data_IF_206098152215
#
_entry.id   IF_206098152215
#
_cell.length_a   1.000
_cell.length_b   1.000
_cell.length_c   1.000
_cell.angle_alpha   90.00
_cell.angle_beta   90.00
_cell.angle_gamma   90.00
#
_symmetry.space_group_name_H-M   'P 1'
#
loop_
_entity.id
_entity.type
_entity.pdbx_description
1 polymer ?
#
# COMPACT_ATOMS: atom_id res chain seq x y z
N UNK A 1 -19.48 14.52 16.33
CA UNK A 1 -19.04 14.84 14.76
C UNK A 1 -19.75 14.17 14.02
N UNK A 2 -20.12 13.06 13.41
CA UNK A 2 -21.33 12.74 12.01
C UNK A 2 -22.27 13.09 12.39
N UNK A 3 -22.86 13.27 13.39
CA UNK A 3 -24.14 14.47 13.85
C UNK A 3 -23.89 15.35 13.06
N UNK A 4 -22.79 16.26 13.92
CA UNK A 4 -22.92 17.79 13.27
C UNK A 4 -22.59 18.24 11.81
N UNK A 5 -21.53 17.21 11.06
CA UNK A 5 -21.81 17.36 9.38
C UNK A 5 -22.82 17.07 8.92
N UNK A 6 -23.81 15.97 9.12
CA UNK A 6 -25.55 15.89 9.02
C UNK A 6 -26.52 16.87 8.76
N UNK A 7 -26.27 18.04 10.72
CA UNK A 7 -26.64 18.96 10.52
C UNK A 7 -26.29 20.35 9.51
N UNK A 8 -24.81 20.43 9.56
CA UNK A 8 -24.37 21.49 8.58
C UNK A 8 -24.63 21.11 7.22
N UNK A 9 -25.20 19.89 7.17
CA UNK A 9 -25.66 19.40 5.32
C UNK A 9 -27.21 20.19 5.22
N UNK A 10 -28.15 19.57 6.23
CA UNK A 10 -29.76 20.00 6.76
C UNK A 10 -29.78 21.62 6.36
N UNK A 11 -28.76 22.30 7.20
CA UNK A 11 -28.79 23.32 7.57
C UNK A 11 -28.47 24.21 5.84
N UNK A 12 -27.37 23.73 4.91
CA UNK A 12 -27.37 24.38 3.75
C UNK A 12 -28.48 24.29 2.91
N UNK A 13 -29.48 22.89 3.19
CA UNK A 13 -30.39 22.82 1.82
C UNK A 13 -31.70 23.37 2.81
N UNK A 14 -31.92 23.73 3.85
CA UNK A 14 -32.73 24.57 4.32
C UNK A 14 -32.30 25.87 4.04
N UNK A 15 -31.88 26.43 3.47
CA UNK A 15 -31.94 27.74 2.80
C UNK A 15 -32.45 27.59 1.47
N UNK A 16 -32.70 26.53 0.35
CA UNK A 16 -32.55 26.48 -0.78
C UNK A 16 -34.32 26.00 -1.03
N UNK A 17 -34.74 25.09 -0.19
CA UNK A 17 -35.98 24.39 -0.43
C UNK A 17 -36.79 23.75 1.01
N UNK A 18 -38.20 23.27 0.30
CA UNK A 18 -38.98 22.65 1.30
C UNK A 18 -38.45 21.92 2.07
N UNK A 19 -38.84 21.82 4.07
CA UNK A 19 -38.64 21.16 4.87
C UNK A 19 -38.90 19.63 4.37
N UNK A 20 -37.42 18.89 3.98
CA UNK A 20 -38.11 17.47 4.57
C UNK A 20 -37.73 16.70 5.89
N UNK A 21 -38.62 16.12 6.10
CA UNK A 21 -38.46 15.72 7.75
C UNK A 21 -37.30 14.65 7.58
N UNK A 22 -36.60 13.92 8.76
CA UNK A 22 -35.59 13.00 8.93
C UNK A 22 -36.09 11.59 8.94
N UNK A 23 -37.54 11.52 9.23
CA UNK A 23 -38.47 10.47 9.05
C UNK A 23 -38.72 10.26 7.22
N UNK A 24 -39.02 11.28 6.63
CA UNK A 24 -38.77 10.71 5.11
C UNK A 24 -37.17 10.71 4.50
N UNK A 25 -36.27 10.69 5.51
CA UNK A 25 -34.87 10.80 4.98
C UNK A 25 -34.02 9.47 4.96
N UNK A 26 -33.48 9.15 4.18
CA UNK A 26 -32.28 7.92 4.08
C UNK A 26 -30.65 8.46 4.08
N UNK A 27 -30.51 8.17 5.35
CA UNK A 27 -28.65 8.38 5.84
C UNK A 27 -28.05 7.17 5.47
N UNK A 28 -27.18 7.85 4.31
CA UNK A 28 -25.94 6.74 3.57
C UNK A 28 -24.45 7.44 4.42
N UNK A 29 -24.28 6.27 5.14
CA UNK A 29 -22.90 5.99 5.66
C UNK A 29 -21.58 5.49 4.73
N UNK A 30 -20.90 6.20 4.33
CA UNK A 30 -20.00 5.78 3.20
C UNK A 30 -18.84 5.59 4.15
N UNK A 31 -18.62 4.15 4.34
CA UNK A 31 -17.10 3.57 5.06
C UNK A 31 -15.53 3.79 3.92
N UNK A 32 -14.67 3.23 4.37
CA UNK A 32 -13.57 2.92 3.47
C UNK A 32 -13.81 1.75 2.97
N UNK A 33 -14.17 0.70 3.87
CA UNK A 33 -14.01 -0.53 3.72
C UNK A 33 -13.22 -1.05 4.14
N UNK A 34 -12.97 -2.30 4.83
CA UNK A 34 -11.90 -3.30 5.45
C UNK A 34 -12.21 -4.66 5.00
N UNK A 35 -11.32 -5.75 5.10
CA UNK A 35 -11.58 -7.19 5.14
C UNK A 35 -11.59 -7.15 6.55
N UNK A 36 -11.94 -6.70 7.58
CA UNK A 36 -11.86 -7.06 8.98
C UNK A 36 -13.55 -6.42 8.87
N UNK A 37 -14.08 -7.88 9.38
CA UNK A 37 -15.87 -7.57 9.97
C UNK A 37 -16.04 -6.67 10.91
N UNK A 38 -14.77 -6.62 12.02
CA UNK A 38 -15.36 -6.06 13.04
C UNK A 38 -15.72 -4.48 12.95
N UNK A 39 -14.15 -3.98 12.06
CA UNK A 39 -13.69 -2.52 11.82
C UNK A 39 -15.43 -1.87 10.49
N UNK A 40 -15.78 -2.78 10.32
CA UNK A 40 -16.98 -2.68 8.96
C UNK A 40 -18.46 -3.29 10.27
N UNK A 41 -18.39 -3.64 10.92
CA UNK A 41 -19.37 -3.94 11.98
C UNK A 41 -19.41 -2.76 12.81
N UNK A 42 -18.74 -1.69 12.79
CA UNK A 42 -18.42 -0.38 13.31
C UNK A 42 -18.82 0.34 13.22
N UNK A 43 -18.91 0.66 11.74
CA UNK A 43 -19.35 1.65 10.67
C UNK A 43 -21.24 1.29 11.08
N UNK A 44 -21.85 -0.29 10.51
CA UNK A 44 -22.69 -0.23 10.52
C UNK A 44 -23.54 0.22 11.89
N UNK A 45 -22.83 -0.51 13.20
CA UNK A 45 -23.15 0.63 14.65
C UNK A 45 -23.71 1.66 14.29
N UNK A 46 -22.34 2.48 14.29
CA UNK A 46 -22.83 4.21 14.13
C UNK A 46 -23.58 4.74 13.05
N UNK A 47 -23.82 3.52 11.91
CA UNK A 47 -25.62 3.77 11.21
C UNK A 47 -26.45 3.81 11.73
N UNK A 48 -26.46 2.90 12.56
CA UNK A 48 -27.87 2.66 13.68
C UNK A 48 -28.02 3.40 14.58
N UNK A 49 -26.58 4.07 15.07
CA UNK A 49 -27.29 4.71 16.36
C UNK A 49 -27.50 6.23 15.53
N UNK A 50 -27.06 6.76 14.59
CA UNK A 50 -27.64 7.78 14.11
C UNK A 50 -29.26 7.46 13.60
N UNK A 51 -29.00 6.50 12.98
CA UNK A 51 -30.75 6.45 12.45
C UNK A 51 -31.99 6.79 13.56
N UNK A 52 -31.27 5.83 14.44
CA UNK A 52 -31.95 5.86 15.65
C UNK A 52 -31.98 7.66 16.74
N UNK A 53 -30.97 8.00 16.82
CA UNK A 53 -30.41 9.03 17.66
C UNK A 53 -31.20 10.37 17.09
N UNK A 54 -31.00 10.15 15.92
CA UNK A 54 -31.28 11.36 14.94
C UNK A 54 -33.07 11.59 14.26
N UNK A 55 -33.31 10.30 14.56
CA UNK A 55 -34.79 9.93 13.74
C UNK A 55 -34.82 9.97 12.29
N UNK A 56 -33.79 9.44 11.93
CA UNK A 56 -33.95 8.78 10.20
C UNK A 56 -34.93 7.54 10.09
N UNK A 57 -35.80 7.61 8.63
CA UNK A 57 -36.48 6.93 8.11
C UNK A 57 -35.84 5.74 8.13
N UNK A 58 -34.63 5.72 7.83
CA UNK A 58 -33.30 4.03 7.46
C UNK A 58 -32.20 5.16 7.33
N UNK A 59 -31.24 4.17 7.97
CA UNK A 59 -29.85 4.30 7.53
C UNK A 59 -29.31 3.52 7.39
N UNK A 60 -28.18 3.54 5.89
CA UNK A 60 -27.89 2.28 4.77
C UNK A 60 -26.13 2.71 5.36
N UNK A 61 -25.30 1.87 5.22
CA UNK A 61 -23.30 1.45 5.12
C UNK A 61 -23.13 1.60 3.78
N UNK A 62 -22.57 1.45 3.26
CA UNK A 62 -21.60 1.36 1.68
C UNK A 62 -19.90 1.70 1.94
N UNK A 63 -19.53 1.16 0.98
CA UNK A 63 -18.15 0.97 1.03
C UNK A 63 -17.32 1.87 -0.34
N UNK A 64 -16.21 2.83 -0.01
CA UNK A 64 -15.72 3.14 -1.52
C UNK A 64 -14.67 1.83 -1.88
N UNK A 65 -14.39 0.83 -1.19
CA UNK A 65 -13.96 -0.59 -1.76
C UNK A 65 -13.71 -1.52 -0.68
N UNK A 66 -12.98 -2.75 -1.25
CA UNK A 66 -12.99 -3.58 0.04
C UNK A 66 -13.91 -4.47 0.25
N UNK A 67 -14.98 -3.75 0.93
CA UNK A 67 -16.28 -4.37 1.22
C UNK A 67 -17.57 -3.95 0.57
N UNK A 68 -18.27 -4.97 0.85
CA UNK A 68 -19.74 -4.46 -0.56
C UNK A 68 -20.96 -4.47 0.76
N UNK A 69 -21.91 -3.44 0.41
CA UNK A 69 -22.34 -3.03 -0.98
C UNK A 69 -21.10 -1.72 -1.40
N UNK A 70 -20.64 -1.57 -2.64
CA UNK A 70 -20.02 -0.22 -2.86
C UNK A 70 -20.78 1.01 -3.64
N UNK A 71 -20.30 2.23 -3.26
CA UNK A 71 -21.06 3.50 -3.24
C UNK A 71 -22.18 3.64 -4.01
N UNK A 72 -21.87 2.89 -5.42
CA UNK A 72 -22.62 3.65 -6.42
C UNK A 72 -23.95 2.26 -6.28
N UNK A 73 -23.61 1.07 -5.80
CA UNK A 73 -24.43 0.13 -5.64
C UNK A 73 -25.29 0.76 -4.35
N UNK A 74 -25.13 0.91 -3.04
CA UNK A 74 -25.47 1.62 -1.61
C UNK A 74 -26.24 2.42 -2.11
N UNK A 75 -26.08 3.45 -3.27
CA UNK A 75 -26.58 5.17 -3.28
C UNK A 75 -28.01 4.25 -3.69
N UNK A 76 -27.57 3.40 -4.94
CA UNK A 76 -28.98 2.82 -5.85
C UNK A 76 -30.22 2.76 -4.83
N UNK A 77 -29.37 1.00 -3.93
CA UNK A 77 -30.28 0.73 -3.18
C UNK A 77 -30.89 1.79 -1.83
N UNK A 78 -30.16 2.73 -1.93
CA UNK A 78 -31.01 3.79 -0.62
C UNK A 78 -31.98 4.74 -1.47
N UNK A 79 -31.29 5.06 -2.59
CA UNK A 79 -33.05 5.57 -3.43
C UNK A 79 -34.03 4.63 -3.70
N UNK A 80 -33.94 3.38 -3.33
CA UNK A 80 -35.09 2.71 -3.52
C UNK A 80 -36.03 2.42 -2.31
N UNK A 81 -35.45 2.72 -1.66
CA UNK A 81 -35.90 2.78 -0.18
C UNK A 81 -37.50 3.50 -0.07
N UNK A 82 -37.83 4.61 -1.12
CA UNK A 82 -38.66 5.75 -1.25
C UNK A 82 -39.01 6.46 -0.19
N UNK A 83 -37.97 7.22 0.11
CA UNK A 83 -37.21 8.60 1.08
C UNK A 83 -37.18 9.79 0.10
N UNK A 84 -37.66 10.93 0.23
CA UNK A 84 -37.53 12.19 0.01
C UNK A 84 -36.31 12.61 -0.55
N UNK A 85 -35.60 12.38 0.62
CA UNK A 85 -33.98 12.98 0.79
C UNK A 85 -33.24 11.77 1.15
N UNK A 86 -31.54 11.84 0.57
CA UNK A 86 -30.91 10.86 0.90
C UNK A 86 -29.55 12.03 1.15
N UNK A 87 -29.17 11.68 2.45
CA UNK A 87 -27.58 12.39 3.12
C UNK A 87 -26.78 11.53 2.93
N UNK A 88 -25.40 11.89 2.06
CA UNK A 88 -24.27 11.19 1.86
C UNK A 88 -23.33 11.41 2.96
N UNK A 89 -23.07 10.76 3.64
CA UNK A 89 -21.71 10.74 4.46
C UNK A 89 -20.33 10.03 4.52
N UNK A 90 -19.38 10.80 4.12
CA UNK A 90 -18.32 9.54 3.93
C UNK A 90 -17.52 9.94 5.33
N UNK A 91 -17.62 8.91 5.54
CA UNK A 91 -16.87 8.47 7.09
C UNK A 91 -15.09 8.18 7.18
N UNK A 92 -14.21 9.55 6.77
CA UNK A 92 -13.32 10.33 6.46
C UNK A 92 -12.58 11.14 7.02
N UNK A 93 -11.44 10.71 7.51
CA UNK A 93 -10.77 11.91 8.08
C UNK A 93 -9.83 13.19 7.25
N UNK A 94 -9.76 12.45 6.36
CA UNK A 94 -9.08 13.16 5.08
C UNK A 94 -9.63 13.81 4.03
N UNK A 95 -9.87 14.54 3.34
CA UNK A 95 -9.58 14.58 1.58
C UNK A 95 -9.45 13.96 0.71
N UNK A 96 -9.77 13.86 -0.25
CA UNK A 96 -8.87 13.24 -1.35
C UNK A 96 -9.44 12.31 -2.34
N UNK A 97 -9.09 11.33 -3.24
CA UNK A 97 -9.36 11.10 -4.25
C UNK A 97 -11.26 9.93 -4.20
N UNK A 98 -11.17 9.59 -2.81
CA UNK A 98 -12.40 8.54 -2.58
C UNK A 98 -13.35 9.60 -2.30
N UNK A 99 -13.30 10.37 -1.42
CA UNK A 99 -14.03 11.31 -1.14
C UNK A 99 -14.89 12.26 -2.59
N UNK A 100 -13.60 12.23 -3.09
CA UNK A 100 -14.26 13.08 -4.53
C UNK A 100 -14.92 11.88 -5.29
N UNK A 101 -15.00 10.42 -4.94
CA UNK A 101 -15.36 9.39 -5.86
C UNK A 101 -17.08 9.33 -5.45
N UNK A 102 -16.91 9.57 -4.12
CA UNK A 102 -18.13 9.48 -2.96
C UNK A 102 -19.36 10.30 -3.61
N UNK A 103 -19.22 11.97 -4.18
CA UNK A 103 -19.50 12.64 -4.17
C UNK A 103 -19.78 12.98 -5.82
N UNK A 104 -18.64 12.50 -6.16
CA UNK A 104 -19.06 12.35 -7.64
C UNK A 104 -20.50 11.35 -8.17
N UNK A 105 -20.42 10.53 -7.25
CA UNK A 105 -21.77 8.83 -7.08
C UNK A 105 -22.49 9.93 -6.99
N UNK A 106 -22.88 10.28 -5.79
CA UNK A 106 -23.78 11.01 -5.41
C UNK A 106 -24.41 11.96 -6.55
N UNK A 107 -23.67 12.79 -7.27
CA UNK A 107 -23.89 13.78 -8.13
C UNK A 107 -24.95 13.11 -9.81
N UNK A 108 -24.18 11.61 -9.39
CA UNK A 108 -24.84 10.60 -10.40
C UNK A 108 -26.30 10.40 -10.10
N UNK A 109 -26.47 9.93 -8.95
CA UNK A 109 -27.54 9.68 -8.53
C UNK A 109 -29.05 10.31 -8.76
N UNK A 110 -28.02 11.70 -8.12
CA UNK A 110 -28.90 13.16 -7.99
C UNK A 110 -29.95 13.35 -9.52
N UNK A 111 -28.51 13.36 -10.42
CA UNK A 111 -28.77 14.04 -11.80
C UNK A 111 -30.09 12.66 -12.66
N UNK A 112 -29.99 11.28 -12.17
CA UNK A 112 -30.49 10.05 -12.05
C UNK A 112 -32.10 10.24 -12.01
N UNK A 113 -31.85 10.85 -10.70
CA UNK A 113 -33.21 10.63 -9.70
C UNK A 113 -33.92 11.94 -9.28
N UNK A 114 -33.89 12.80 -10.62
CA UNK A 114 -34.40 14.42 -9.84
C UNK A 114 -35.64 14.76 -8.79
N UNK A 115 -36.19 13.54 -8.83
CA UNK A 115 -37.68 13.54 -7.73
C UNK A 115 -36.78 13.64 -6.31
N UNK A 116 -35.69 12.91 -5.73
CA UNK A 116 -34.96 12.69 -4.95
C UNK A 116 -33.83 13.72 -4.29
N UNK A 117 -33.95 14.50 -3.22
CA UNK A 117 -33.14 15.36 -3.43
C UNK A 117 -31.58 14.74 -2.52
N UNK A 118 -30.49 15.16 -3.40
CA UNK A 118 -29.19 14.43 -2.27
C UNK A 118 -28.48 15.45 -2.06
N UNK A 119 -28.52 15.05 -0.29
CA UNK A 119 -27.13 15.73 0.01
C UNK A 119 -26.00 15.00 0.33
N UNK A 120 -24.68 16.01 -0.12
CA UNK A 120 -23.33 15.81 0.03
C UNK A 120 -23.12 16.53 1.63
N UNK A 121 -23.17 15.14 2.69
CA UNK A 121 -22.24 15.69 3.87
C UNK A 121 -20.81 15.99 3.76
N UNK A 122 -20.13 16.49 4.93
CA UNK A 122 -18.62 17.06 4.89
C UNK A 122 -18.48 15.69 5.03
N UNK A 123 -16.75 16.11 4.96
CA UNK A 123 -15.89 14.93 5.52
C UNK A 123 -15.63 15.47 6.93
N UNK A 124 -14.91 14.48 7.83
CA UNK A 124 -14.50 14.86 8.95
C UNK A 124 -13.67 16.21 9.37
N UNK A 125 -12.33 16.14 8.25
CA UNK A 125 -11.30 17.14 7.70
C UNK A 125 -10.96 17.76 9.01
N UNK A 126 -10.37 19.05 9.05
CA UNK A 126 -10.01 19.66 10.28
C UNK A 126 -10.34 20.07 11.21
N UNK A 127 -11.77 19.55 11.59
CA UNK A 127 -13.14 20.20 12.60
C UNK A 127 -12.10 19.87 14.08
N UNK A 128 -12.79 21.02 14.65
CA UNK A 128 -11.87 20.94 16.47
C UNK A 128 -11.86 19.49 16.79
N UNK A 129 -13.03 19.13 16.64
CA UNK A 129 -13.07 17.59 17.62
C UNK A 129 -12.69 16.46 17.19
N UNK A 130 -11.95 16.60 15.97
CA UNK A 130 -10.81 15.68 15.83
C UNK A 130 -9.39 15.86 16.61
N UNK A 131 -8.82 16.79 16.47
CA UNK A 131 -7.99 17.16 17.30
C UNK A 131 -8.05 17.32 19.14
N UNK A 132 -9.76 17.61 19.14
CA UNK A 132 -9.45 16.71 20.83
C UNK A 132 -9.20 15.55 20.74
N UNK A 133 -10.16 14.56 20.24
CA UNK A 133 -9.59 13.15 20.00
C UNK A 133 -8.40 12.91 19.87
N UNK A 134 -7.58 13.58 18.83
CA UNK A 134 -6.29 13.00 18.75
C UNK A 134 -5.44 13.40 19.89
N UNK A 135 -5.51 14.50 20.71
CA UNK A 135 -4.89 15.20 21.98
C UNK A 135 -5.39 13.98 22.88
N UNK A 136 -6.64 13.66 23.31
CA UNK A 136 -7.32 12.63 24.16
C UNK A 136 -6.29 11.43 23.83
N UNK A 137 -6.35 10.78 22.65
CA UNK A 137 -5.42 9.73 22.56
C UNK A 137 -3.98 9.88 22.67
N UNK A 138 -3.46 11.08 22.39
CA UNK A 138 -1.66 10.79 23.02
C UNK A 138 -2.35 10.87 24.58
N UNK A 139 -2.47 11.72 25.37
CA UNK A 139 -2.70 11.87 26.89
C UNK A 139 -2.86 10.15 26.78
N UNK A 140 -3.90 9.46 26.71
CA UNK A 140 -4.03 8.07 27.12
C UNK A 140 -2.73 7.14 26.77
N UNK A 141 -2.16 7.49 25.61
CA UNK A 141 -0.73 6.75 25.65
C UNK A 141 0.49 7.36 26.57
N UNK A 142 0.30 8.35 26.81
CA UNK A 142 1.42 8.90 27.72
C UNK A 142 1.25 8.41 29.37
N UNK A 143 -0.22 8.18 29.39
CA UNK A 143 -0.09 7.85 30.91
C UNK A 143 -0.75 6.16 30.70
N UNK A 144 -0.09 5.31 30.03
CA UNK A 144 -0.02 4.06 29.50
C UNK A 144 -1.91 3.37 29.93
N UNK A 145 -2.78 3.93 29.01
CA UNK A 145 -4.17 3.78 29.19
C UNK A 145 -4.25 3.19 27.84
N UNK A 146 -3.19 3.77 26.97
CA UNK A 146 -4.01 3.38 25.34
C UNK A 146 -4.22 2.06 25.21
N UNK A 147 -5.35 1.69 24.74
CA UNK A 147 -6.00 0.42 24.36
C UNK A 147 -6.59 0.57 22.88
N UNK A 148 -6.45 -0.50 22.44
CA UNK A 148 -7.00 -0.51 20.44
C UNK A 148 -8.20 -0.83 21.29
N UNK A 149 -9.24 -0.09 20.25
CA UNK A 149 -10.91 -0.82 20.18
C UNK A 149 -10.89 -1.62 18.94
N UNK A 150 -10.27 -2.80 19.47
CA UNK A 150 -10.22 -4.18 18.76
C UNK A 150 -11.01 -4.84 19.67
N UNK A 151 -12.31 -4.88 19.58
CA UNK A 151 -13.47 -6.07 20.39
C UNK A 151 -13.68 -7.21 19.81
N UNK A 152 -14.05 -7.19 18.36
CA UNK A 152 -13.74 -9.26 17.73
C UNK A 152 -12.66 -8.76 16.72
N UNK A 153 -11.43 -8.79 16.58
CA UNK A 153 -10.70 -8.91 15.57
C UNK A 153 -10.34 -10.52 15.16
N UNK A 154 -10.72 -10.69 13.98
CA UNK A 154 -10.57 -12.21 13.35
C UNK A 154 -9.37 -12.95 13.76
N UNK A 155 -8.14 -12.15 13.47
CA UNK A 155 -6.78 -12.59 13.68
C UNK A 155 -6.65 -13.11 15.22
N UNK A 156 -7.51 -12.49 16.23
CA UNK A 156 -7.39 -12.79 18.08
C UNK A 156 -8.76 -14.45 18.38
N UNK A 157 -10.08 -13.65 17.85
CA UNK A 157 -10.89 -14.57 18.33
C UNK A 157 -11.72 -15.35 16.89
N UNK A 158 -12.26 -16.24 17.45
CA UNK A 158 -12.75 -16.66 15.96
C UNK A 158 -13.98 -16.15 15.69
N UNK A 159 -14.36 -16.02 14.32
CA UNK A 159 -14.96 -15.19 13.94
C UNK A 159 -16.52 -16.23 12.45
N UNK A 160 -17.56 -16.13 12.70
CA UNK A 160 -18.02 -16.38 11.63
C UNK A 160 -17.85 -16.19 10.54
N UNK A 161 -17.15 -17.42 9.30
CA UNK A 161 -16.48 -17.51 7.83
C UNK A 161 -15.10 -16.66 8.40
N UNK A 162 -14.27 -17.22 9.07
CA UNK A 162 -13.25 -16.69 9.40
C UNK A 162 -12.12 -17.23 10.31
N UNK A 163 -12.80 -18.42 10.80
CA UNK A 163 -12.11 -19.66 11.55
C UNK A 163 -10.61 -19.49 11.31
N UNK A 164 -10.72 -19.80 10.12
CA UNK A 164 -8.87 -19.94 9.58
C UNK A 164 -7.66 -19.41 9.79
N UNK A 165 -8.49 -18.47 10.37
CA UNK A 165 -7.83 -16.72 10.50
C UNK A 165 -6.89 -16.52 11.96
N UNK A 166 -7.80 -17.15 12.92
CA UNK A 166 -7.26 -17.04 14.05
C UNK A 166 -5.55 -17.39 14.01
N UNK A 167 -4.85 -16.11 14.32
CA UNK A 167 -3.29 -16.56 14.78
C UNK A 167 -2.43 -16.05 13.76
N UNK A 168 -3.31 -16.23 12.04
CA UNK A 168 -2.77 -15.63 11.32
C UNK A 168 -2.04 -14.33 11.12
N UNK A 169 -1.28 -13.51 10.76
CA UNK A 169 -0.79 -12.47 10.71
C UNK A 169 -1.65 -11.21 9.85
N UNK A 170 -2.01 -9.99 10.40
CA UNK A 170 -2.81 -9.48 10.05
C UNK A 170 -2.08 -8.82 8.45
N UNK A 171 -3.34 -8.81 7.22
CA UNK A 171 -3.04 -8.62 6.20
C UNK A 171 -2.99 -7.35 5.76
N UNK A 172 -2.06 -6.93 5.21
CA UNK A 172 -2.85 -5.50 4.66
C UNK A 172 -3.98 -5.49 3.56
N UNK A 173 -4.65 -4.35 3.43
CA UNK A 173 -5.89 -4.47 2.75
C UNK A 173 -5.80 -4.16 1.04
N UNK A 174 -5.16 -3.31 1.14
CA UNK A 174 -4.39 -3.27 -0.59
C UNK A 174 -4.47 -4.57 -1.36
N UNK A 175 -3.74 -5.93 -0.57
CA UNK A 175 -3.90 -6.80 -1.42
C UNK A 175 -4.93 -7.63 -1.91
N UNK A 176 -6.14 -7.06 -0.88
CA UNK A 176 -7.33 -8.07 -1.44
C UNK A 176 -8.73 -6.89 -2.19
N UNK A 177 -8.03 -5.55 -2.62
CA UNK A 177 -8.76 -4.89 -3.53
C UNK A 177 -8.22 -5.81 -4.87
N UNK A 178 -7.48 -6.52 -4.97
CA UNK A 178 -6.75 -7.29 -6.28
C UNK A 178 -8.13 -8.34 -6.75
N UNK A 179 -8.71 -8.93 -5.18
CA UNK A 179 -9.21 -10.15 -4.98
C UNK A 179 -10.67 -9.95 -5.29
N UNK A 180 -11.29 -8.79 -4.85
CA UNK A 180 -12.53 -8.50 -5.29
C UNK A 180 -12.54 -8.07 -7.00
N UNK A 181 -11.58 -7.32 -7.53
CA UNK A 181 -11.48 -6.95 -8.92
C UNK A 181 -11.40 -8.80 -9.63
N UNK A 182 -10.76 -9.41 -9.37
CA UNK A 182 -10.44 -10.80 -9.86
C UNK A 182 -12.03 -11.95 -9.53
N UNK A 183 -12.57 -11.63 -8.51
CA UNK A 183 -14.19 -12.38 -8.32
C UNK A 183 -15.13 -11.55 -9.67
N UNK A 184 -14.79 -10.26 -9.65
CA UNK A 184 -16.01 -9.68 -10.22
C UNK A 184 -15.88 -10.15 -12.00
N UNK A 185 -14.38 -10.53 -12.22
CA UNK A 185 -13.78 -10.73 -13.41
C UNK A 185 -14.06 -12.47 -13.50
N UNK A 186 -14.15 -12.95 -12.86
CA UNK A 186 -14.22 -14.54 -12.85
C UNK A 186 -15.49 -14.63 -13.01
N UNK A 187 -16.51 -14.11 -12.26
CA UNK A 187 -18.54 -13.99 -12.35
C UNK A 187 -18.87 -13.69 -13.51
N UNK A 188 -17.75 -12.88 -14.25
CA UNK A 188 -18.00 -12.18 -15.86
C UNK A 188 -17.90 -13.36 -16.68
N UNK A 189 -16.69 -13.90 -16.25
CA UNK A 189 -16.04 -15.03 -17.51
C UNK A 189 -16.83 -16.31 -17.60
N UNK A 190 -17.72 -16.75 -16.04
CA UNK A 190 -17.88 -17.62 -16.11
C UNK A 190 -19.50 -18.23 -17.04
N UNK A 191 -19.75 -17.14 -17.76
CA UNK A 191 -21.06 -17.54 -18.69
C UNK A 191 -20.46 -18.06 -19.78
N UNK A 192 -18.86 -18.29 -20.30
CA UNK A 192 -18.92 -18.67 -21.39
C UNK A 192 -18.00 -19.49 -21.53
N UNK A 193 -18.43 -20.91 -22.33
CA UNK A 193 -17.85 -21.98 -22.62
C UNK A 193 -16.86 -23.05 -22.44
N UNK A 194 -17.26 -23.41 -21.69
CA UNK A 194 -16.30 -25.15 -21.96
C UNK A 194 -16.32 -25.43 -23.65
N UNK A 195 -14.96 -25.15 -24.18
CA UNK A 195 -15.00 -26.45 -25.42
C UNK A 195 -13.60 -26.82 -25.49
N UNK A 196 -13.18 -27.95 -25.09
CA UNK A 196 -11.67 -28.87 -25.00
C UNK A 196 -11.54 -27.96 -26.48
N UNK A 197 -9.74 -27.85 -25.70
CA UNK A 197 -8.47 -28.08 -26.14
C UNK A 197 -8.17 -28.92 -26.84
N UNK A 198 -7.60 -29.09 -28.06
CA UNK A 198 -6.89 -30.18 -28.96
C UNK A 198 -5.20 -30.24 -28.65
N UNK A 199 -4.79 -31.40 -28.01
CA UNK A 199 -3.42 -31.46 -27.36
C UNK A 199 -2.53 -31.56 -28.90
N UNK A 200 -2.06 -30.28 -29.24
CA UNK A 200 -1.11 -30.45 -30.33
C UNK A 200 0.50 -30.46 -29.83
N UNK A 201 0.98 -31.92 -30.25
CA UNK A 201 2.40 -32.49 -29.49
C UNK A 201 3.08 -31.01 -30.40
N UNK A 202 3.87 -30.30 -29.52
CA UNK A 202 4.97 -29.56 -29.95
C UNK A 202 6.28 -29.64 -29.13
N UNK A 203 7.93 -29.56 -29.62
CA UNK A 203 8.76 -29.33 -29.12
C UNK A 203 8.65 -28.53 -27.79
N UNK A 204 9.47 -28.96 -26.71
CA UNK A 204 9.10 -27.92 -25.40
C UNK A 204 10.23 -26.48 -25.57
N UNK A 205 9.49 -25.87 -26.38
CA UNK A 205 10.19 -24.51 -26.21
C UNK A 205 10.29 -23.68 -24.50
N UNK A 206 11.31 -23.29 -24.28
CA UNK A 206 11.61 -22.62 -23.29
C UNK A 206 10.53 -21.59 -23.09
N UNK A 207 10.26 -21.97 -21.28
CA UNK A 207 8.64 -20.77 -21.34
C UNK A 207 9.62 -19.59 -21.32
N UNK A 208 8.32 -19.00 -21.89
CA UNK A 208 9.31 -17.27 -21.73
C UNK A 208 8.54 -16.87 -20.25
N UNK A 209 9.76 -15.99 -19.61
CA UNK A 209 9.15 -15.70 -18.32
C UNK A 209 8.44 -14.52 -18.37
N UNK A 210 7.10 -14.47 -17.38
CA UNK A 210 5.86 -13.68 -17.66
C UNK A 210 6.68 -12.37 -17.55
N UNK A 211 6.43 -11.53 -17.98
CA UNK A 211 6.34 -9.24 -18.19
C UNK A 211 5.75 -9.13 -17.24
N UNK A 212 6.31 -8.16 -16.46
CA UNK A 212 5.63 -7.04 -15.47
C UNK A 212 3.97 -6.46 -16.42
N UNK A 213 3.20 -6.77 -15.93
CA UNK A 213 1.59 -5.73 -16.12
C UNK A 213 1.81 -4.69 -15.09
N UNK A 214 1.95 -3.58 -15.25
CA UNK A 214 1.07 -2.31 -14.32
C UNK A 214 -0.14 -2.39 -14.11
N UNK A 215 -0.89 -2.52 -13.12
CA UNK A 215 -2.48 -1.81 -12.88
C UNK A 215 -2.44 -0.69 -13.39
N UNK A 216 -3.93 -0.67 -14.36
CA UNK A 216 -4.25 0.62 -15.47
C UNK A 216 -4.39 1.59 -14.66
N UNK A 217 -4.17 2.07 -13.38
CA UNK A 217 -4.23 2.93 -12.56
C UNK A 217 -2.70 3.22 -12.46
N UNK A 218 -1.73 2.65 -12.13
CA UNK A 218 -0.62 2.42 -11.74
C UNK A 218 0.05 3.29 -13.03
N UNK A 219 -0.22 2.42 -14.21
CA UNK A 219 0.26 2.67 -15.33
C UNK A 219 -0.08 4.29 -15.87
N UNK A 220 -1.26 4.87 -15.59
CA UNK A 220 -1.25 5.96 -16.09
C UNK A 220 -0.83 6.87 -14.88
N UNK A 221 -0.77 6.44 -14.03
CA UNK A 221 0.08 7.68 -12.74
C UNK A 221 1.54 7.57 -13.48
N UNK A 222 2.17 6.60 -13.85
CA UNK A 222 3.48 6.41 -14.54
C UNK A 222 3.64 7.66 -15.62
N UNK A 223 2.58 7.55 -16.72
CA UNK A 223 2.16 8.18 -17.22
C UNK A 223 2.10 9.81 -16.97
N UNK A 224 1.56 9.99 -16.34
CA UNK A 224 1.49 11.53 -15.98
C UNK A 224 2.55 11.76 -15.53
N UNK A 225 3.44 11.38 -14.43
CA UNK A 225 4.90 11.31 -14.22
C UNK A 225 5.47 11.31 -15.06
N UNK A 226 5.71 10.70 -15.88
CA UNK A 226 6.74 10.67 -16.80
C UNK A 226 6.52 12.08 -17.66
N UNK A 227 5.09 12.34 -18.24
CA UNK A 227 5.31 13.93 -18.28
C UNK A 227 5.65 14.86 -17.65
N UNK A 228 5.65 15.18 -16.17
CA UNK A 228 5.04 15.87 -15.30
C UNK A 228 6.52 16.52 -15.47
N UNK A 229 7.99 16.23 -15.69
CA UNK A 229 8.98 16.59 -15.44
C UNK A 229 10.25 16.08 -16.75
N UNK A 230 10.91 16.68 -16.90
CA UNK A 230 12.33 16.48 -18.36
C UNK A 230 13.28 15.33 -17.22
N UNK A 231 12.97 14.06 -17.80
CA UNK A 231 13.90 12.75 -17.27
C UNK A 231 15.25 12.65 -17.94
N UNK A 232 15.62 13.52 -19.40
CA UNK A 232 16.43 13.24 -19.85
C UNK A 232 17.81 13.51 -18.82
N UNK A 233 17.89 14.05 -18.17
CA UNK A 233 19.43 14.76 -17.47
C UNK A 233 19.35 13.29 -16.63
N UNK A 234 18.59 12.10 -16.21
CA UNK A 234 18.67 10.93 -15.78
C UNK A 234 19.37 9.95 -16.29
N UNK A 235 20.17 8.94 -15.70
CA UNK A 235 20.47 7.82 -16.61
C UNK A 235 19.35 7.19 -16.88
N UNK A 236 18.98 6.47 -18.53
CA UNK A 236 17.97 5.94 -18.06
C UNK A 236 17.30 4.47 -17.69
N UNK A 237 18.29 3.50 -17.17
CA UNK A 237 19.02 2.59 -15.96
C UNK A 237 18.56 3.38 -14.68
N UNK A 238 17.74 4.48 -14.38
CA UNK A 238 17.34 5.14 -12.62
C UNK A 238 16.05 5.21 -13.24
N UNK A 239 15.32 5.41 -14.05
CA UNK A 239 13.76 5.89 -14.70
C UNK A 239 13.05 5.12 -13.57
N UNK A 240 13.02 4.02 -13.84
CA UNK A 240 12.09 3.08 -12.93
C UNK A 240 12.21 3.24 -11.20
N UNK A 241 13.07 3.24 -11.13
CA UNK A 241 13.17 3.98 -9.42
C UNK A 241 13.00 4.75 -9.38
N UNK A 242 13.61 6.12 -10.15
CA UNK A 242 13.02 7.58 -9.71
C UNK A 242 11.39 7.73 -9.81
N UNK A 243 10.86 7.35 -11.02
CA UNK A 243 9.49 7.62 -11.20
C UNK A 243 8.74 6.99 -10.10
N UNK A 244 9.36 5.99 -9.62
CA UNK A 244 8.74 5.27 -8.48
C UNK A 244 8.64 5.97 -7.24
N UNK A 245 9.38 5.95 -7.08
CA UNK A 245 9.58 7.49 -5.92
C UNK A 245 8.72 8.41 -5.88
N UNK A 246 8.74 9.44 -7.32
CA UNK A 246 7.57 10.11 -6.95
C UNK A 246 6.24 9.66 -6.90
N UNK A 247 5.72 8.67 -7.58
CA UNK A 247 4.75 8.04 -7.58
C UNK A 247 4.26 7.46 -5.97
N UNK A 248 5.38 7.30 -5.46
CA UNK A 248 5.17 6.68 -3.46
C UNK A 248 4.98 8.21 -2.68
N UNK A 249 5.60 8.79 -2.83
CA UNK A 249 5.86 10.21 -2.56
C UNK A 249 4.67 11.50 -2.94
N UNK A 250 4.18 11.26 -4.41
CA UNK A 250 3.70 12.16 -4.38
C UNK A 250 3.95 13.94 -5.05
N UNK A 251 5.22 13.78 -4.85
CA UNK A 251 6.50 14.60 -4.66
C UNK A 251 7.81 14.69 -6.00
N UNK A 252 7.46 15.48 -6.87
CA UNK A 252 8.77 15.42 -7.60
C UNK A 252 10.07 15.66 -7.15
N UNK A 253 10.68 16.66 -6.36
CA UNK A 253 11.32 16.54 -5.60
C UNK A 253 11.42 15.79 -4.82
N UNK A 254 11.38 15.14 -4.48
CA UNK A 254 11.57 13.17 -4.19
C UNK A 254 12.92 12.88 -4.68
N UNK A 255 12.86 13.57 -6.02
CA UNK A 255 14.02 12.11 -6.86
C UNK A 255 15.36 13.77 -6.91
N UNK A 256 15.47 14.65 -6.23
CA UNK A 256 16.12 15.74 -6.24
C UNK A 256 17.53 15.25 -5.21
N UNK A 257 17.25 15.02 -4.31
CA UNK A 257 18.61 14.66 -3.08
C UNK A 257 18.50 12.99 -3.18
N UNK A 258 17.58 12.37 -4.10
CA UNK A 258 18.35 11.09 -4.66
C UNK A 258 19.67 10.71 -4.98
N UNK A 259 20.96 9.32 -4.14
CA UNK A 259 21.69 9.18 -4.71
C UNK A 259 22.06 8.05 -4.83
N UNK A 260 22.17 7.63 -5.83
CA UNK A 260 22.44 6.19 -6.65
C UNK A 260 24.18 6.13 -6.64
N UNK A 261 24.88 5.19 -6.33
CA UNK A 261 26.34 4.86 -6.16
C UNK A 261 26.52 4.22 -8.21
N UNK A 262 27.70 4.95 -8.40
CA UNK A 262 27.96 4.44 -9.58
C UNK A 262 27.61 2.59 -9.86
N UNK A 263 26.49 2.16 -10.93
CA UNK A 263 26.63 0.81 -10.76
C UNK A 263 25.56 0.37 -10.13
N UNK A 264 25.19 1.17 -9.19
CA UNK A 264 24.08 0.46 -7.88
C UNK A 264 22.74 -0.70 -8.08
N UNK A 265 22.16 0.28 -9.94
CA UNK A 265 21.06 -0.31 -10.07
C UNK A 265 21.26 -1.55 -10.38
N UNK A 266 22.36 -1.73 -11.92
CA UNK A 266 22.62 -2.92 -12.00
C UNK A 266 23.09 -3.97 -11.08
N UNK A 267 23.86 -3.25 -10.30
CA UNK A 267 24.48 -4.46 -9.02
C UNK A 267 23.26 -4.78 -8.23
N UNK A 268 22.10 -4.32 -8.46
CA UNK A 268 20.88 -4.72 -7.47
C UNK A 268 19.98 -5.41 -7.84
N UNK A 269 19.62 -5.17 -9.41
CA UNK A 269 19.53 -6.23 -10.41
C UNK A 269 19.76 -7.87 -10.18
N UNK A 270 21.23 -7.47 -10.36
CA UNK A 270 21.75 -8.64 -10.34
C UNK A 270 21.88 -9.49 -9.09
N UNK A 271 22.36 -8.55 -7.98
CA UNK A 271 22.19 -9.00 -6.17
C UNK A 271 20.25 -9.94 -6.40
N UNK A 272 19.56 -9.31 -6.82
CA UNK A 272 18.35 -9.80 -6.62
C UNK A 272 18.38 -11.32 -7.09
N UNK A 273 18.49 -11.45 -8.54
CA UNK A 273 18.48 -12.41 -9.26
C UNK A 273 19.48 -13.22 -8.53
N UNK A 274 20.72 -13.13 -7.96
CA UNK A 274 21.75 -14.24 -7.63
C UNK A 274 21.21 -14.70 -6.24
N UNK A 275 21.08 -13.75 -5.37
CA UNK A 275 21.03 -14.02 -3.83
C UNK A 275 19.47 -14.50 -3.30
N UNK A 276 18.98 -14.06 -3.93
CA UNK A 276 17.38 -13.92 -3.53
C UNK A 276 16.49 -14.13 -2.64
N UNK A 277 17.20 -12.91 -1.97
CA UNK A 277 17.17 -12.63 -0.06
C UNK A 277 17.03 -11.17 -0.35
N UNK A 278 16.60 -10.24 0.77
CA UNK A 278 16.28 -8.96 0.88
C UNK A 278 15.99 -9.06 2.33
N UNK A 279 17.01 -8.15 3.04
CA UNK A 279 16.75 -8.15 4.38
C UNK A 279 16.57 -6.47 5.40
N UNK A 280 15.43 -6.38 5.54
CA UNK A 280 14.69 -4.92 6.02
C UNK A 280 15.00 -4.65 7.95
N UNK A 281 15.29 -3.22 7.37
CA UNK A 281 15.15 -3.22 9.21
C UNK A 281 13.92 -2.63 10.16
N UNK A 282 12.44 -3.08 9.16
CA UNK A 282 11.52 -3.22 9.95
C UNK A 282 10.35 -3.69 8.93
N UNK A 283 9.67 -4.37 9.75
CA UNK A 283 8.37 -4.87 8.68
C UNK A 283 7.56 -4.62 8.31
N UNK A 284 7.77 -3.06 8.20
CA UNK A 284 6.55 -1.86 7.46
C UNK A 284 7.45 -1.98 6.10
N UNK A 285 8.80 -1.79 6.03
CA UNK A 285 9.49 -2.30 4.38
C UNK A 285 9.34 -3.22 4.04
N UNK A 286 9.54 -4.47 5.00
CA UNK A 286 8.75 -5.83 4.24
C UNK A 286 7.43 -6.02 3.55
N UNK A 287 6.98 -5.48 4.22
CA UNK A 287 5.00 -5.37 4.14
C UNK A 287 5.34 -4.52 2.63
N UNK A 288 5.83 -3.74 2.48
CA UNK A 288 5.84 -2.57 1.04
C UNK A 288 6.29 -3.14 0.30
N UNK A 289 7.17 -4.49 -0.23
CA UNK A 289 7.43 -5.19 -1.23
C UNK A 289 5.92 -5.94 -2.14
N UNK A 290 6.02 -5.65 -3.11
CA UNK A 290 5.79 -6.29 -4.04
C UNK A 290 5.40 -7.79 -3.91
N UNK A 291 4.60 -8.46 -3.07
CA UNK A 291 4.39 -9.86 -3.57
C UNK A 291 4.53 -10.99 -4.69
N UNK A 292 3.93 -10.35 -5.67
CA UNK A 292 3.86 -10.91 -6.55
C UNK A 292 5.29 -11.18 -7.59
N UNK A 293 6.03 -10.11 -7.27
CA UNK A 293 7.51 -9.70 -7.89
C UNK A 293 8.22 -10.88 -6.80
N UNK A 294 8.44 -10.90 -5.55
CA UNK A 294 9.10 -11.85 -4.90
C UNK A 294 8.61 -13.13 -4.98
N UNK A 295 7.42 -13.52 -5.14
CA UNK A 295 7.05 -14.97 -5.57
C UNK A 295 7.39 -15.30 -6.98
N UNK A 296 7.12 -14.48 -7.43
CA UNK A 296 8.23 -14.33 -9.71
C UNK A 296 9.43 -14.66 -9.44
N UNK A 297 10.01 -13.91 -8.57
CA UNK A 297 11.70 -14.21 -8.65
C UNK A 297 12.20 -14.94 -7.69
N UNK A 298 11.64 -15.35 -7.38
CA UNK A 298 11.95 -16.22 -5.50
C UNK A 298 12.71 -16.12 -4.55
N UNK A 299 12.60 -14.76 -4.17
CA UNK A 299 12.97 -13.78 -3.55
C UNK A 299 12.55 -14.15 -2.16
N UNK A 300 13.69 -14.61 -0.77
CA UNK A 300 12.64 -14.60 0.43
C UNK A 300 12.83 -13.16 1.07
N UNK A 301 12.40 -12.77 2.00
CA UNK A 301 12.52 -11.48 2.93
C UNK A 301 12.63 -12.33 4.41
N UNK A 302 13.64 -10.71 4.85
CA UNK A 302 13.33 -11.47 6.60
C UNK A 302 13.93 -10.14 7.23
N UNK A 303 13.12 -10.20 7.97
CA UNK A 303 13.39 -8.74 9.15
C UNK A 303 13.48 -9.56 10.67
N UNK A 304 14.40 -8.92 11.35
CA UNK A 304 14.80 -9.88 12.79
C UNK A 304 14.53 -8.52 13.47
N UNK A 305 13.57 -7.79 13.46
CA UNK A 305 13.33 -6.52 14.30
C UNK A 305 12.53 -7.41 15.46
N UNK A 306 11.57 -8.10 15.19
CA UNK A 306 10.74 -8.69 16.60
C UNK A 306 11.69 -9.97 16.92
N UNK A 307 12.29 -10.22 16.15
CA UNK A 307 13.06 -11.94 17.00
C UNK A 307 13.38 -11.85 18.48
N UNK A 308 13.28 -12.60 19.08
CA UNK A 308 13.71 -12.89 20.48
C UNK A 308 15.24 -12.63 20.87
N UNK A 309 15.87 -13.10 19.82
CA UNK A 309 17.20 -12.98 19.58
C UNK A 309 17.83 -11.56 19.41
N UNK A 310 17.08 -10.94 18.57
CA UNK A 310 17.56 -9.41 18.62
C UNK A 310 16.70 -8.05 19.70
N UNK A 311 15.87 -8.85 20.03
CA UNK A 311 15.31 -8.16 21.69
C UNK A 311 16.63 -8.73 22.38
N UNK A 312 17.21 -9.96 22.94
CA UNK A 312 17.89 -9.69 23.47
C UNK A 312 19.06 -9.21 23.50
N UNK A 313 19.85 -9.01 21.89
CA UNK A 313 21.27 -8.22 21.88
C UNK A 313 20.81 -6.71 21.98
N UNK A 314 20.02 -6.48 21.33
CA UNK A 314 19.41 -5.00 22.01
C UNK A 314 19.36 -4.51 23.30
N UNK A 315 19.13 -5.19 24.19
CA UNK A 315 19.40 -5.11 25.83
C UNK A 315 20.62 -5.18 25.92
N UNK A 316 21.51 -6.35 25.84
CA UNK A 316 22.76 -6.59 26.23
C UNK A 316 23.41 -5.39 25.97
N UNK A 317 23.42 -4.61 24.96
CA UNK A 317 24.50 -3.83 24.41
C UNK A 317 23.91 -2.56 24.11
N UNK A 318 22.58 -2.64 24.58
CA UNK A 318 22.12 -0.99 25.25
C UNK A 318 21.85 -0.21 22.95
N UNK A 319 21.75 -0.92 21.99
CA UNK A 319 21.25 -0.72 20.91
C UNK A 319 20.16 -0.82 20.65
N UNK A 320 19.59 -0.04 19.63
CA UNK A 320 17.81 -0.33 19.09
C UNK A 320 17.69 -1.52 18.50
N UNK A 321 16.22 -1.98 18.47
CA UNK A 321 16.47 -3.55 17.67
C UNK A 321 16.73 -3.35 16.79
N UNK A 322 16.41 -2.48 15.62
CA UNK A 322 16.99 -2.59 14.49
C UNK A 322 18.28 -2.74 13.88
N UNK A 323 18.86 -1.86 14.77
CA UNK A 323 20.36 -2.13 14.65
C UNK A 323 20.71 -3.65 15.04
N UNK A 324 20.35 -3.96 16.21
CA UNK A 324 20.05 -5.60 16.14
C UNK A 324 19.85 -7.08 15.53
N UNK A 325 18.77 -6.17 14.59
CA UNK A 325 18.28 -7.14 13.34
C UNK A 325 19.13 -6.57 12.37
N UNK A 326 20.22 -5.84 12.07
CA UNK A 326 21.28 -5.94 11.18
C UNK A 326 22.33 -6.71 11.45
N UNK A 327 22.87 -6.34 12.83
CA UNK A 327 23.94 -7.49 13.31
C UNK A 327 23.48 -9.18 13.17
N UNK A 328 22.47 -9.42 13.41
CA UNK A 328 21.90 -10.78 13.72
C UNK A 328 21.89 -10.73 11.74
N UNK A 329 21.40 -10.56 10.88
CA UNK A 329 21.32 -10.55 9.37
C UNK A 329 22.73 -11.17 8.71
N UNK A 330 23.90 -9.64 9.41
CA UNK A 330 24.94 -10.07 8.64
C UNK A 330 25.73 -11.30 9.13
N UNK A 331 25.56 -11.56 10.18
CA UNK A 331 26.18 -12.95 11.17
C UNK A 331 24.53 -14.12 10.26
N UNK A 332 23.63 -14.20 10.05
CA UNK A 332 22.94 -15.47 9.58
C UNK A 332 23.64 -15.58 8.08
N UNK A 333 23.55 -14.54 7.36
CA UNK A 333 23.54 -14.42 6.02
C UNK A 333 24.69 -14.05 5.38
N UNK A 334 25.55 -13.12 5.78
CA UNK A 334 26.96 -13.01 5.17
C UNK A 334 26.72 -11.62 4.33
N UNK A 335 27.36 -11.79 2.93
CA UNK A 335 27.27 -10.70 1.88
C UNK A 335 26.06 -11.14 1.10
N UNK A 336 25.11 -11.77 1.30
CA UNK A 336 24.57 -12.45 0.09
C UNK A 336 22.98 -11.79 -0.03
N UNK A 337 23.08 -10.76 0.57
CA UNK A 337 21.73 -10.12 0.87
C UNK A 337 21.45 -8.53 0.00
N UNK A 338 20.37 -8.33 -0.72
CA UNK A 338 20.03 -6.74 -0.48
C UNK A 338 19.50 -6.41 0.75
N UNK A 339 20.07 -5.18 1.09
CA UNK A 339 19.72 -4.51 2.63
C UNK A 339 18.73 -3.50 2.06
N UNK A 340 17.57 -3.26 2.63
CA UNK A 340 16.80 -2.42 2.59
C UNK A 340 16.54 -1.45 3.98
N UNK A 341 16.70 -0.32 4.21
CA UNK A 341 16.74 0.20 5.66
C UNK A 341 15.94 1.47 5.39
N UNK A 342 14.23 1.56 5.78
CA UNK A 342 13.44 2.55 5.80
C UNK A 342 13.34 3.51 6.78
N UNK A 343 13.71 2.46 8.27
CA UNK A 343 12.86 3.51 9.01
C UNK A 343 13.98 3.93 10.28
N UNK A 344 14.86 3.11 10.28
CA UNK A 344 16.10 2.92 11.62
C UNK A 344 17.22 3.85 11.20
N UNK A 345 17.56 5.03 11.22
CA UNK A 345 18.71 5.46 11.17
C UNK A 345 20.16 4.64 11.77
N UNK A 346 19.96 4.08 12.91
CA UNK A 346 20.61 3.43 13.80
C UNK A 346 20.84 1.64 13.28
N UNK A 347 20.17 1.97 12.55
CA UNK A 347 20.15 0.34 11.37
C UNK A 347 21.12 0.62 10.33
N UNK A 348 21.46 2.35 9.51
CA UNK A 348 22.51 2.60 8.65
C UNK A 348 23.51 2.61 9.61
N UNK A 349 23.64 3.00 10.93
CA UNK A 349 25.06 3.19 11.85
C UNK A 349 25.88 1.91 12.03
N UNK A 350 25.07 1.39 12.37
CA UNK A 350 24.98 -0.43 12.43
C UNK A 350 25.75 -1.09 11.22
N UNK A 351 25.07 -0.68 9.82
CA UNK A 351 25.80 -1.14 8.98
C UNK A 351 26.53 -0.93 8.27
N UNK A 352 26.95 0.62 8.70
CA UNK A 352 28.41 1.07 8.34
C UNK A 352 29.44 0.77 9.09
N UNK A 353 29.21 0.72 10.08
CA UNK A 353 30.00 0.08 10.99
C UNK A 353 30.79 -1.11 10.45
N UNK A 354 29.91 -2.27 10.62
CA UNK A 354 29.81 -3.67 9.97
C UNK A 354 30.47 -3.45 8.62
N UNK A 355 30.32 -2.69 8.20
CA UNK A 355 31.31 -2.75 6.85
C UNK A 355 32.99 -2.08 6.63
N UNK A 356 32.71 -1.35 8.13
CA UNK A 356 34.02 -0.47 8.10
C UNK A 356 35.10 -1.44 9.00
N UNK A 357 34.61 -1.83 9.84
CA UNK A 357 35.24 -2.40 10.56
C UNK A 357 35.09 -4.11 10.75
N UNK A 358 34.40 -5.04 10.12
CA UNK A 358 34.30 -6.52 10.04
C UNK A 358 34.21 -6.44 9.07
N UNK A 359 34.25 -5.67 7.73
CA UNK A 359 34.68 -6.03 6.44
C UNK A 359 33.38 -6.83 6.13
N UNK A 360 32.09 -6.13 6.26
CA UNK A 360 31.06 -6.85 5.53
C UNK A 360 30.86 -6.32 4.16
N UNK A 361 30.29 -7.10 3.27
CA UNK A 361 29.78 -6.47 1.93
C UNK A 361 28.65 -7.33 1.26
N UNK A 362 27.77 -6.28 1.49
CA UNK A 362 26.40 -6.93 1.09
C UNK A 362 25.73 -6.19 0.07
N UNK A 363 25.58 -6.83 -1.43
CA UNK A 363 25.21 -6.94 -2.43
C UNK A 363 24.66 -5.65 -2.96
N UNK A 364 24.05 -4.73 -2.11
CA UNK A 364 23.69 -3.61 -2.21
C UNK A 364 23.04 -2.97 -1.09
N UNK A 365 23.05 -1.82 -0.39
CA UNK A 365 22.72 -0.94 0.69
C UNK A 365 21.81 0.20 0.66
N UNK A 366 20.02 -0.18 0.91
CA UNK A 366 19.02 1.21 0.46
C UNK A 366 19.16 1.58 1.98
N UNK A 367 19.55 2.68 2.13
CA UNK A 367 19.39 3.78 3.31
C UNK A 367 18.72 4.94 2.94
N UNK A 368 17.52 4.97 3.45
CA UNK A 368 16.13 6.02 2.81
C UNK A 368 15.56 6.19 4.33
N UNK A 369 16.09 6.16 5.64
CA UNK A 369 14.67 5.83 6.56
C UNK A 369 14.43 7.82 6.66
N UNK A 370 13.55 8.26 7.33
CA UNK A 370 12.78 9.55 8.35
C UNK A 370 13.05 9.72 9.17
N UNK A 371 13.50 10.99 9.29
CA UNK A 371 13.31 11.42 10.52
C UNK A 371 14.48 12.63 10.72
N UNK A 372 14.51 13.59 12.05
CA UNK A 372 15.37 14.24 12.08
C UNK A 372 16.86 14.24 13.17
N UNK A 373 16.51 13.16 14.13
CA UNK A 373 17.80 13.20 14.92
C UNK A 373 18.35 11.76 14.03
N UNK A 374 19.74 11.95 13.99
CA UNK A 374 20.87 11.30 13.04
C UNK A 374 20.59 10.75 11.95
N UNK A 375 19.35 10.95 11.22
CA UNK A 375 18.89 10.72 9.73
C UNK A 375 19.75 11.09 9.40
N UNK A 376 20.26 12.36 9.19
CA UNK A 376 20.92 13.04 8.07
C UNK A 376 22.26 12.56 7.83
N UNK A 377 22.76 12.18 9.36
CA UNK A 377 24.09 12.22 9.72
C UNK A 377 24.79 10.48 9.46
N UNK A 378 23.43 9.60 9.53
CA UNK A 378 23.62 8.27 9.15
C UNK A 378 23.35 8.47 7.67
N UNK A 379 22.67 8.63 6.84
CA UNK A 379 22.42 8.92 5.28
C UNK A 379 23.85 9.23 4.52
N UNK A 380 24.51 10.38 5.38
CA UNK A 380 25.69 11.33 4.76
C UNK A 380 27.15 10.04 5.08
N UNK A 381 26.78 9.45 6.29
CA UNK A 381 27.76 8.44 6.67
C UNK A 381 27.40 7.03 5.56
N UNK A 382 26.29 6.39 5.00
CA UNK A 382 26.34 5.54 4.26
C UNK A 382 27.19 6.09 2.31
N UNK A 383 26.82 7.25 2.50
CA UNK A 383 27.06 8.00 1.11
C UNK A 383 28.01 8.23 1.06
N UNK A 384 29.21 8.17 1.65
CA UNK A 384 30.45 8.33 2.10
C UNK A 384 31.09 6.50 1.99
N UNK A 385 30.39 5.67 2.19
CA UNK A 385 30.95 4.23 2.30
C UNK A 385 31.05 3.56 1.28
N UNK A 386 32.27 3.80 0.46
CA UNK A 386 32.73 3.16 -0.99
C UNK A 386 32.49 1.93 -1.26
N UNK A 387 33.01 0.84 0.14
CA UNK A 387 33.02 0.03 0.02
C UNK A 387 31.89 -1.06 -0.84
N UNK A 388 31.13 -0.83 -0.80
CA UNK A 388 29.54 -1.11 -1.29
C UNK A 388 28.81 -0.24 -2.00
N UNK A 389 27.85 -0.93 -3.22
CA UNK A 389 26.65 -0.39 -4.28
C UNK A 389 25.81 0.06 -2.83
N UNK A 390 25.59 1.41 -3.10
CA UNK A 390 24.61 2.07 -2.13
C UNK A 390 23.42 3.16 -2.55
N UNK A 391 22.21 3.35 -2.59
CA UNK A 391 21.21 4.07 -2.62
C UNK A 391 20.99 4.81 -1.28
N UNK A 392 20.72 5.93 -1.25
CA UNK A 392 20.03 6.86 0.06
C UNK A 392 19.97 8.02 -1.02
N UNK A 393 19.92 9.08 0.10
CA UNK A 393 19.21 10.48 -0.18
C UNK A 393 19.92 11.21 0.54
N UNK A 394 19.59 12.74 0.60
CA UNK A 394 20.08 13.50 1.32
C UNK A 394 18.91 13.81 2.91
N UNK A 395 19.22 14.40 3.69
CA UNK A 395 18.30 15.32 4.60
C UNK A 395 17.86 14.56 5.28
N UNK A 396 16.39 14.82 5.53
CA UNK A 396 15.21 14.04 6.71
C UNK A 396 14.18 13.48 6.19
N UNK A 397 13.60 13.62 4.68
CA UNK A 397 12.50 13.11 3.83
C UNK A 397 13.19 11.68 3.85
N UNK A 398 12.38 10.73 3.72
CA UNK A 398 12.89 9.27 3.07
C UNK A 398 11.91 7.99 3.67
N UNK A 399 11.61 7.12 4.53
CA UNK A 399 11.16 6.36 5.44
C UNK A 399 10.54 4.69 4.61
N UNK A 400 9.94 4.10 5.54
CA UNK A 400 9.44 2.55 4.60
C UNK A 400 8.96 2.93 3.32
N UNK A 401 7.78 3.15 3.04
CA UNK A 401 7.45 3.47 1.42
C UNK A 401 9.07 3.91 0.31
N UNK A 402 9.56 4.55 1.19
CA UNK A 402 11.10 4.93 -0.36
C UNK A 402 11.59 3.83 -0.21
N UNK A 403 12.02 3.24 0.79
CA UNK A 403 12.97 2.04 0.53
C UNK A 403 12.46 0.86 0.04
N UNK A 404 10.95 0.82 0.05
CA UNK A 404 10.20 -0.71 -0.43
C UNK A 404 9.91 -0.37 -2.06
N UNK A 405 9.65 0.89 -2.06
CA UNK A 405 9.62 1.18 -3.53
C UNK A 405 11.24 1.14 -4.57
N UNK A 406 12.19 2.09 -3.90
CA UNK A 406 13.20 1.42 -4.47
C UNK A 406 13.75 -0.08 -5.03
N UNK A 407 13.13 -1.18 -3.67
CA UNK A 407 13.34 -2.24 -3.94
C UNK A 407 12.22 -2.75 -5.32
N UNK A 408 10.87 -2.23 -5.12
CA UNK A 408 10.37 -2.91 -6.15
C UNK A 408 10.30 -2.00 -7.49
N UNK A 409 10.87 -0.81 -7.45
CA UNK A 409 11.88 -0.63 -8.79
C UNK A 409 12.69 -1.94 -9.37
N UNK A 410 13.81 -2.51 -8.66
CA UNK A 410 14.87 -3.20 -9.28
C UNK A 410 13.96 -4.24 -9.24
N UNK A 411 13.62 -4.90 -8.47
CA UNK A 411 12.12 -6.04 -8.72
C UNK A 411 11.84 -6.25 -10.29
N UNK A 412 11.29 -5.08 -10.93
CA UNK A 412 10.41 -4.67 -12.16
C UNK A 412 11.48 -4.66 -13.05
N UNK A 413 12.61 -4.39 -13.09
CA UNK A 413 13.89 -4.25 -14.42
C UNK A 413 14.09 -5.70 -14.00
N UNK A 414 14.68 -6.44 -12.89
CA UNK A 414 15.28 -7.61 -13.33
C UNK A 414 13.64 -8.78 -13.69
N UNK A 415 12.74 -8.36 -13.41
CA UNK A 415 11.67 -9.45 -14.60
C UNK A 415 11.77 -8.85 -15.75
N UNK A 416 11.85 -7.22 -16.16
CA UNK A 416 11.46 -6.58 -17.47
C UNK A 416 12.99 -7.73 -18.10
N UNK A 417 13.95 -7.44 -17.25
CA UNK A 417 15.25 -8.31 -17.56
C UNK A 417 15.06 -9.58 -18.42
N UNK A 418 14.83 -10.54 -17.33
CA UNK A 418 14.53 -11.77 -17.44
C UNK A 418 13.30 -12.40 -18.75
N UNK A 419 12.05 -11.55 -18.71
CA UNK A 419 11.24 -11.45 -19.98
C UNK A 419 12.10 -11.25 -21.22
N UNK A 420 12.73 -9.92 -21.37
CA UNK A 420 13.63 -10.01 -22.56
C UNK A 420 14.67 -10.97 -23.13
N UNK A 421 15.04 -11.52 -22.05
CA UNK A 421 16.18 -12.43 -21.89
C UNK A 421 15.43 -13.92 -23.10
N UNK A 422 14.33 -14.18 -22.77
CA UNK A 422 13.66 -15.08 -22.80
C UNK A 422 12.92 -15.25 -23.93
N UNK A 423 12.66 -14.00 -24.56
CA UNK A 423 12.55 -13.66 -25.82
C UNK A 423 13.51 -13.72 -26.81
N UNK A 424 14.27 -13.52 -26.52
CA UNK A 424 15.39 -13.33 -27.25
C UNK A 424 15.63 -15.13 -27.51
N UNK A 425 15.88 -15.73 -26.50
CA UNK A 425 16.03 -17.25 -26.32
C UNK A 425 15.59 -17.89 -27.56
N UNK A 426 14.21 -17.32 -27.39
CA UNK A 426 12.91 -18.16 -28.10
C UNK A 426 13.42 -17.88 -29.61
N UNK A 427 13.75 -16.52 -29.97
CA UNK A 427 13.74 -16.45 -31.10
C UNK A 427 15.05 -16.49 -32.02
N UNK A 428 15.82 -16.91 -31.26
CA UNK A 428 17.34 -17.11 -31.50
C UNK A 428 16.86 -18.84 -31.72
N UNK A 429 16.37 -19.75 -30.66
CA UNK A 429 15.68 -20.93 -31.10
C UNK A 429 14.90 -21.57 -32.55
N UNK A 430 14.01 -20.43 -32.91
CA UNK A 430 13.24 -20.74 -34.28
C UNK A 430 14.13 -20.41 -35.00
N UNK A 431 15.08 -19.44 -35.15
CA UNK A 431 15.98 -18.88 -36.49
C UNK A 431 17.18 -20.16 -36.77
N UNK A 432 17.04 -21.37 -35.97
CA UNK A 432 18.60 -22.13 -36.40
C UNK A 432 17.29 -22.92 -37.98
N UNK A 433 18.02 -23.25 -38.69
CA UNK A 433 17.17 -23.96 -39.59
C UNK A 433 17.11 -25.52 -39.44
N UNK A 434 16.16 -26.21 -39.39
CA UNK A 434 15.84 -27.78 -38.96
C UNK A 434 17.26 -28.30 -39.83
N UNK A 435 18.05 -28.83 -39.25
CA UNK A 435 19.06 -29.86 -39.67
C UNK A 435 18.50 -31.18 -40.41
N UNK A 436 18.74 -30.76 -41.98
CA UNK A 436 18.23 -31.89 -42.88
C UNK A 436 18.49 -33.42 -41.97
N UNK A 437 18.40 -34.09 -41.80
CA UNK A 437 19.11 -35.61 -41.29
C UNK A 437 18.10 -36.69 -42.34
#
# INVERSE_FOLDING_TARGET
LAQQRIVEAEASAMAAAAIVSRADTCLVLVGRGTTDPDANGDIAKLARMLEEGMGFGTAMVCYSGVAAPLVADGLRNAARQGCKRLIVLPFFLFDGVLVKRIYAAADDLQAREPQLEVLKAGYFGAHPLVAEVMIERAREAIEGRAAMNCSLCKYRVQIVGFEEQVGEPQRAHHLQVQGLLARQNANQNAGLNSTAIPVTTASPAFPIFPAYEPHPIEAESFRIIAAGRDWSVFPPAHLTILQRLVHTSGDFAAVDDIFLSPGAVETGIRALLRCKRIVTDVTMVQTGLKRALLEQLGIETWCGVHDRETHLISQAQGITRSAAGIRRAWEKFGNDIVLAIGDAPTAIVEATRLIREQGWRPQLVIGLPVGFVGTRESKEDLRSCLQVPRITNAGTRGGSPWAASVVNGLMIDAVTQLHAQSLAAQTAQTALPAAHG
#
